data_IF_792904486605
#
_entry.id   IF_792904486605
#
_cell.length_a   1.000
_cell.length_b   1.000
_cell.length_c   1.000
_cell.angle_alpha   90.00
_cell.angle_beta   90.00
_cell.angle_gamma   90.00
#
_symmetry.space_group_name_H-M   'P 1'
#
loop_
_entity.id
_entity.type
_entity.pdbx_description
1 polymer ?
#
# COMPACT_ATOMS: atom_id res chain seq x y z
N UNK A 1 21.92 10.86 57.70
CA UNK A 1 20.10 11.46 58.77
C UNK A 1 19.74 10.01 57.26
N UNK A 2 19.34 8.68 57.54
CA UNK A 2 19.21 7.59 56.76
C UNK A 2 18.17 7.31 57.39
N UNK A 3 16.62 8.30 57.54
CA UNK A 3 15.05 7.92 57.65
C UNK A 3 14.41 6.53 57.28
N UNK A 4 14.64 5.84 58.41
CA UNK A 4 13.80 4.45 58.50
C UNK A 4 12.87 4.48 57.44
N UNK A 5 13.12 3.72 56.20
CA UNK A 5 11.81 3.22 55.45
C UNK A 5 11.05 2.83 56.54
N UNK A 6 9.57 2.60 56.10
CA UNK A 6 8.15 1.97 57.25
C UNK A 6 8.68 0.51 56.82
N UNK A 7 8.40 -0.07 57.63
CA UNK A 7 8.65 -1.31 57.53
C UNK A 7 7.43 -2.04 56.47
N UNK A 8 6.46 -1.50 56.26
CA UNK A 8 5.57 -2.05 55.34
C UNK A 8 5.91 -1.84 53.73
N UNK A 9 6.83 -0.71 53.13
CA UNK A 9 7.31 -0.59 51.92
C UNK A 9 7.93 -1.45 51.75
N UNK A 10 9.11 -2.04 52.66
CA UNK A 10 9.90 -2.94 52.45
C UNK A 10 9.20 -4.04 52.30
N UNK A 11 8.26 -4.64 52.95
CA UNK A 11 7.41 -5.93 52.39
C UNK A 11 6.56 -5.89 50.99
N UNK A 12 6.13 -4.91 50.93
CA UNK A 12 6.23 -4.23 49.53
C UNK A 12 6.73 -4.53 48.16
N UNK A 13 8.10 -4.38 48.60
CA UNK A 13 8.60 -4.00 47.49
C UNK A 13 9.96 -5.14 47.17
N UNK A 14 9.99 -6.18 48.16
CA UNK A 14 10.18 -7.35 48.03
C UNK A 14 9.25 -8.50 47.79
N UNK A 15 8.24 -8.21 48.04
CA UNK A 15 6.80 -9.05 47.18
C UNK A 15 7.04 -8.78 45.78
N UNK A 16 7.00 -7.44 45.38
CA UNK A 16 7.21 -7.30 43.71
C UNK A 16 8.28 -7.43 43.14
N UNK A 17 9.61 -7.58 43.96
CA UNK A 17 10.79 -8.01 43.42
C UNK A 17 10.69 -9.67 43.26
N UNK A 18 9.83 -10.22 44.11
CA UNK A 18 9.92 -12.08 43.79
C UNK A 18 8.50 -12.47 42.93
N UNK A 19 7.64 -11.25 42.53
CA UNK A 19 6.98 -11.58 41.97
C UNK A 19 7.53 -10.90 40.32
N UNK A 20 8.27 -10.35 40.45
CA UNK A 20 9.01 -10.43 39.04
C UNK A 20 10.30 -11.25 38.54
N UNK A 21 10.81 -11.68 39.63
CA UNK A 21 11.29 -12.64 39.54
C UNK A 21 10.75 -14.06 38.56
N UNK A 22 9.64 -13.72 39.55
CA UNK A 22 8.87 -15.40 39.05
C UNK A 22 8.13 -15.14 37.63
N UNK A 23 7.58 -13.82 37.47
CA UNK A 23 6.97 -13.35 36.12
C UNK A 23 8.00 -13.08 34.97
N UNK A 24 9.38 -12.98 35.49
CA UNK A 24 10.43 -12.24 34.57
C UNK A 24 10.60 -13.00 33.53
N UNK A 25 10.88 -14.37 33.42
CA UNK A 25 10.98 -15.08 32.74
C UNK A 25 9.60 -15.70 31.29
N UNK A 26 8.26 -15.23 31.93
CA UNK A 26 7.83 -15.49 31.17
C UNK A 26 7.21 -14.01 29.90
N UNK A 27 7.60 -12.54 30.93
CA UNK A 27 7.55 -11.56 30.17
C UNK A 27 8.73 -11.82 29.27
N UNK A 28 9.90 -12.00 29.60
CA UNK A 28 10.93 -12.55 28.41
C UNK A 28 10.72 -13.21 27.17
N UNK A 29 10.04 -14.35 27.90
CA UNK A 29 9.72 -15.48 26.51
C UNK A 29 8.26 -14.28 25.65
N UNK A 30 7.55 -13.71 26.12
CA UNK A 30 6.49 -12.97 25.79
C UNK A 30 7.65 -11.82 24.89
N UNK A 31 8.44 -11.15 25.03
CA UNK A 31 8.74 -10.14 24.40
C UNK A 31 9.90 -11.16 23.44
N UNK A 32 10.24 -11.86 23.67
CA UNK A 32 11.48 -12.79 22.81
C UNK A 32 10.64 -13.45 21.52
N UNK A 33 9.08 -13.87 21.84
CA UNK A 33 8.36 -14.09 21.03
C UNK A 33 7.88 -13.15 19.45
N UNK A 34 7.46 -11.97 20.46
CA UNK A 34 7.21 -10.74 19.55
C UNK A 34 8.93 -10.37 19.18
N UNK A 35 9.63 -10.16 19.62
CA UNK A 35 10.98 -10.11 19.03
C UNK A 35 10.92 -10.52 17.60
N UNK A 36 11.10 -12.07 18.16
CA UNK A 36 11.06 -13.31 16.77
C UNK A 36 10.14 -12.93 15.76
N UNK A 37 8.65 -13.15 15.99
CA UNK A 37 7.65 -12.46 15.20
C UNK A 37 7.82 -11.64 14.36
N UNK A 38 8.21 -10.20 15.39
CA UNK A 38 8.70 -8.92 14.21
C UNK A 38 9.64 -8.97 13.05
N UNK A 39 10.98 -10.10 13.86
CA UNK A 39 11.71 -10.27 12.66
C UNK A 39 11.43 -10.78 11.74
N UNK A 40 10.45 -12.11 11.73
CA UNK A 40 10.06 -13.12 10.83
C UNK A 40 8.98 -12.42 9.68
N UNK A 41 8.09 -11.43 10.22
CA UNK A 41 7.38 -10.70 9.61
C UNK A 41 7.67 -9.58 8.75
N UNK A 42 8.79 -8.77 9.10
CA UNK A 42 9.18 -7.76 8.49
C UNK A 42 7.76 -6.67 8.65
N UNK A 43 7.00 -6.51 9.42
CA UNK A 43 5.73 -6.04 9.53
C UNK A 43 6.28 -4.08 9.31
N UNK A 44 7.02 -3.36 8.85
CA UNK A 44 7.39 -2.10 8.72
C UNK A 44 7.69 -2.12 7.00
N UNK A 45 7.36 -1.14 6.39
CA UNK A 45 7.81 -1.09 5.23
C UNK A 45 8.96 -0.15 5.12
N UNK A 46 9.64 -0.60 3.89
CA UNK A 46 11.14 0.33 3.56
C UNK A 46 10.41 1.70 3.34
N UNK A 47 11.77 2.35 4.50
CA UNK A 47 11.50 3.79 4.15
C UNK A 47 11.83 4.52 2.39
N UNK A 48 11.57 3.82 1.77
CA UNK A 48 12.31 4.29 0.52
C UNK A 48 11.45 3.03 -0.41
N UNK A 49 11.14 4.22 -1.72
CA UNK A 49 9.99 3.35 -2.93
C UNK A 49 10.66 4.22 -4.15
N UNK A 50 10.94 3.30 -5.43
CA UNK A 50 11.12 4.44 -6.53
C UNK A 50 10.11 4.40 -7.64
N UNK A 51 9.58 5.25 -8.07
CA UNK A 51 8.03 5.60 -8.67
C UNK A 51 8.57 6.07 -10.23
N UNK A 52 8.82 5.35 -11.28
CA UNK A 52 8.67 6.18 -12.95
C UNK A 52 8.00 6.56 -13.16
N UNK A 53 8.12 7.72 -13.85
CA UNK A 53 7.33 8.75 -14.01
C UNK A 53 6.83 8.88 -15.63
N UNK A 54 7.49 9.84 -16.19
CA UNK A 54 7.53 10.31 -17.84
C UNK A 54 8.25 11.45 -17.58
N UNK A 55 8.15 11.92 -19.46
CA UNK A 55 8.97 13.45 -19.64
C UNK A 55 8.97 14.18 -19.45
N UNK A 56 9.91 15.38 -19.50
CA UNK A 56 8.94 17.07 -18.13
C UNK A 56 8.18 17.38 -18.75
N UNK A 57 7.77 18.06 -17.87
CA UNK A 57 6.26 18.50 -17.72
C UNK A 57 5.01 17.85 -18.49
N UNK A 58 4.89 16.26 -18.21
CA UNK A 58 4.10 15.52 -18.44
C UNK A 58 2.91 15.07 -17.30
N UNK A 59 1.77 14.73 -17.41
CA UNK A 59 0.88 14.50 -16.34
C UNK A 59 1.74 13.28 -15.45
N UNK A 60 2.58 12.42 -15.70
CA UNK A 60 3.05 11.77 -14.92
C UNK A 60 4.11 12.27 -14.09
N UNK A 61 4.85 13.19 -14.47
CA UNK A 61 5.80 13.83 -13.88
C UNK A 61 4.84 14.98 -12.33
N UNK A 62 3.84 15.57 -12.98
CA UNK A 62 2.94 15.99 -12.05
C UNK A 62 2.41 15.15 -10.94
N UNK A 63 1.69 13.85 -11.02
CA UNK A 63 1.41 12.68 -10.51
C UNK A 63 2.35 12.32 -9.52
N UNK A 64 3.77 12.11 -10.16
CA UNK A 64 4.85 11.44 -9.13
C UNK A 64 5.25 12.38 -7.82
N UNK A 65 5.13 13.62 -8.80
CA UNK A 65 5.50 14.65 -7.33
C UNK A 65 4.35 14.48 -6.17
N UNK A 66 3.02 14.37 -6.50
CA UNK A 66 1.90 14.29 -5.58
C UNK A 66 1.78 13.61 -4.78
N UNK A 67 2.47 11.90 -5.36
CA UNK A 67 2.81 10.88 -5.20
C UNK A 67 3.81 11.20 -4.05
N UNK A 68 5.17 11.59 -4.18
CA UNK A 68 5.88 11.55 -3.38
C UNK A 68 5.85 12.50 -1.67
N UNK A 69 4.55 13.66 -2.18
CA UNK A 69 4.23 14.57 -1.28
C UNK A 69 3.28 13.61 -0.40
N UNK A 70 2.74 13.12 -0.80
CA UNK A 70 1.94 12.29 0.20
C UNK A 70 2.10 11.20 0.73
N UNK A 71 3.53 10.07 0.28
CA UNK A 71 3.74 9.13 1.47
C UNK A 71 5.35 9.81 1.92
N UNK A 72 5.51 11.10 1.45
CA UNK A 72 6.38 11.76 2.71
C UNK A 72 5.82 12.08 4.05
N UNK A 73 4.66 12.48 3.79
CA UNK A 73 3.72 12.28 5.50
C UNK A 73 3.76 11.48 6.11
N UNK A 74 4.08 10.00 5.28
CA UNK A 74 4.47 8.63 6.29
C UNK A 74 6.02 8.62 6.51
N UNK A 75 6.71 9.18 6.29
CA UNK A 75 7.99 8.68 6.30
C UNK A 75 8.61 7.87 5.44
N UNK A 76 8.15 8.24 3.89
CA UNK A 76 8.36 7.32 3.21
C UNK A 76 8.82 8.60 2.09
N UNK A 77 10.27 7.86 1.14
CA UNK A 77 11.03 8.66 0.66
C UNK A 77 10.20 8.17 -0.84
N UNK A 78 9.77 8.67 -1.93
CA UNK A 78 9.22 8.27 -2.87
C UNK A 78 10.36 8.98 -3.91
N UNK A 79 11.29 8.45 -4.91
CA UNK A 79 12.23 8.85 -5.67
C UNK A 79 11.85 8.52 -7.18
N UNK A 80 11.64 9.65 -7.83
CA UNK A 80 11.05 10.17 -9.27
C UNK A 80 11.60 9.28 -9.76
N UNK A 81 11.81 8.56 -10.65
CA UNK A 81 12.38 8.29 -12.13
C UNK A 81 12.12 9.01 -13.43
N UNK A 82 12.21 10.12 -13.97
CA UNK A 82 12.01 10.51 -15.32
C UNK A 82 12.55 9.14 -16.08
N UNK A 83 11.14 8.87 -17.16
CA UNK A 83 11.40 8.27 -18.45
C UNK A 83 11.02 8.78 -19.47
N UNK A 84 10.84 8.10 -20.39
CA UNK A 84 10.06 8.47 -22.25
C UNK A 84 7.99 8.22 -21.49
N UNK A 85 8.46 7.78 -20.83
CA UNK A 85 7.03 7.22 -20.75
C UNK A 85 6.07 6.17 -20.07
N UNK A 86 4.65 5.95 -20.81
CA UNK A 86 4.63 4.38 -20.47
C UNK A 86 5.33 3.13 -20.46
N UNK A 87 6.14 3.19 -22.20
CA UNK A 87 6.77 1.66 -22.52
C UNK A 87 8.37 1.92 -21.68
N UNK A 88 8.71 3.09 -21.39
CA UNK A 88 9.95 2.96 -20.59
C UNK A 88 9.42 2.37 -19.46
N UNK A 89 8.66 2.98 -18.93
CA UNK A 89 8.41 2.74 -17.30
C UNK A 89 7.49 1.21 -17.34
N UNK A 90 6.98 0.50 -18.12
CA UNK A 90 6.86 -1.20 -18.10
C UNK A 90 8.00 -1.67 -18.11
N UNK A 91 8.88 -1.51 -18.96
CA UNK A 91 10.28 -1.82 -18.89
C UNK A 91 11.18 -1.66 -17.74
N UNK A 92 11.09 -0.27 -17.52
CA UNK A 92 12.16 -0.55 -15.58
C UNK A 92 11.34 -1.21 -14.77
N UNK A 93 10.01 -1.91 -14.77
CA UNK A 93 9.56 -2.22 -13.90
C UNK A 93 9.52 -3.66 -14.48
N UNK A 94 10.00 -4.55 -14.98
CA UNK A 94 10.04 -5.72 -16.23
C UNK A 94 11.73 -5.69 -15.18
N UNK A 95 12.15 -4.92 -15.59
CA UNK A 95 14.00 -4.70 -15.04
C UNK A 95 14.56 -5.00 -13.61
N UNK A 96 13.47 -4.60 -12.55
CA UNK A 96 13.78 -4.46 -11.48
C UNK A 96 14.02 -3.13 -10.75
N UNK A 97 14.37 -2.00 -11.65
CA UNK A 97 15.05 -1.24 -11.78
C UNK A 97 14.14 0.17 -11.16
N UNK A 98 12.70 0.07 -10.96
CA UNK A 98 12.00 0.64 -10.07
C UNK A 98 10.37 -0.64 -9.43
N UNK A 99 9.81 0.60 -8.42
CA UNK A 99 8.73 -0.69 -7.63
C UNK A 99 8.08 -0.72 -8.23
N UNK A 100 6.98 0.94 -8.19
CA UNK A 100 6.23 1.62 -9.23
C UNK A 100 6.27 1.79 -9.97
N UNK A 101 5.58 2.34 -10.95
CA UNK A 101 4.89 3.37 -12.07
C UNK A 101 3.75 3.22 -12.94
N UNK A 102 4.04 4.47 -13.27
CA UNK A 102 2.55 4.81 -14.53
C UNK A 102 2.48 3.78 -16.07
N UNK A 103 1.91 2.85 -16.32
CA UNK A 103 1.29 2.68 -17.46
C UNK A 103 0.12 2.70 -17.83
N UNK A 104 -0.03 3.45 -19.22
CA UNK A 104 -0.95 3.60 -19.97
C UNK A 104 -1.74 2.04 -20.82
N UNK A 105 -2.92 1.29 -20.96
CA UNK A 105 -2.95 0.77 -21.68
C UNK A 105 -2.94 0.78 -22.97
N UNK A 106 -2.62 -0.92 -23.46
CA UNK A 106 -2.39 -0.74 -25.06
C UNK A 106 -0.81 -0.52 -25.09
N UNK A 107 0.29 -0.04 -24.33
CA UNK A 107 1.25 0.41 -24.78
C UNK A 107 2.31 -0.82 -25.14
N UNK A 108 2.21 -1.90 -24.59
CA UNK A 108 2.44 -3.37 -25.28
C UNK A 108 1.80 -4.54 -24.58
N UNK A 109 1.91 -5.43 -25.15
CA UNK A 109 1.45 -6.82 -24.90
C UNK A 109 1.69 -7.38 -23.70
N UNK A 110 1.41 -7.88 -22.75
CA UNK A 110 1.82 -7.99 -21.34
C UNK A 110 2.03 -9.45 -21.71
N UNK A 111 3.29 -10.61 -21.25
CA UNK A 111 3.51 -11.92 -21.47
C UNK A 111 3.16 -12.37 -20.05
N UNK A 112 3.64 -13.94 -20.49
CA UNK A 112 2.53 -14.35 -18.82
C UNK A 112 3.37 -13.92 -17.51
N UNK A 113 4.84 -14.15 -17.62
CA UNK A 113 5.61 -13.60 -16.66
C UNK A 113 5.04 -12.19 -15.92
N UNK A 114 5.03 -10.89 -16.90
CA UNK A 114 4.19 -9.89 -16.51
C UNK A 114 2.88 -10.18 -15.60
N UNK A 115 2.13 -11.18 -15.66
CA UNK A 115 1.11 -11.27 -15.15
C UNK A 115 1.43 -11.84 -13.46
N UNK A 116 2.69 -12.76 -13.52
CA UNK A 116 3.11 -13.15 -12.36
C UNK A 116 4.43 -12.37 -11.33
N UNK A 117 4.67 -11.62 -11.97
CA UNK A 117 6.12 -10.49 -11.27
C UNK A 117 5.07 -8.85 -11.41
N UNK A 118 3.94 -8.60 -12.02
CA UNK A 118 3.65 -7.23 -11.93
C UNK A 118 1.92 -7.25 -11.45
N UNK A 119 1.60 -6.35 -10.71
CA UNK A 119 0.28 -6.06 -10.36
C UNK A 119 -0.30 -5.02 -10.29
N UNK A 120 -1.64 -4.46 -10.50
CA UNK A 120 -2.33 -3.28 -10.42
C UNK A 120 -2.36 -3.05 -9.67
N UNK A 121 -2.04 -1.57 -9.24
CA UNK A 121 -2.65 -0.68 -7.88
C UNK A 121 -3.74 0.29 -8.01
N UNK A 122 -4.92 -0.41 -9.78
CA UNK A 122 -5.58 0.37 -9.85
C UNK A 122 -5.60 1.09 -10.95
N UNK A 123 -6.52 1.21 -12.08
CA UNK A 123 -6.86 2.06 -12.86
C UNK A 123 -6.94 3.50 -12.64
N UNK A 124 -6.30 4.61 -13.17
CA UNK A 124 -6.17 5.95 -11.74
C UNK A 124 -6.96 6.99 -13.15
N UNK A 125 -6.90 7.24 -13.96
CA UNK A 125 -7.42 7.87 -15.00
C UNK A 125 -7.68 7.43 -16.71
N UNK A 126 -8.36 8.28 -17.60
CA UNK A 126 -8.66 7.98 -18.81
C UNK A 126 -7.43 8.92 -19.81
N UNK A 127 -6.84 8.60 -20.83
CA UNK A 127 -6.31 9.62 -21.41
C UNK A 127 -7.11 9.42 -22.73
N UNK A 128 -7.79 10.41 -23.12
CA UNK A 128 -8.62 10.80 -24.08
C UNK A 128 -7.78 10.81 -25.85
N UNK A 129 -8.12 9.93 -26.44
CA UNK A 129 -7.18 10.08 -27.60
C UNK A 129 -8.09 11.37 -28.57
N UNK A 130 -7.34 12.67 -28.47
CA UNK A 130 -7.61 13.51 -29.25
C UNK A 130 -7.51 13.66 -30.26
N UNK A 131 -8.16 13.70 -31.49
CA UNK A 131 -8.31 13.87 -32.88
C UNK A 131 -8.41 14.56 -33.45
N UNK A 132 -7.73 16.21 -33.44
CA UNK A 132 -7.60 17.54 -34.26
C UNK A 132 -8.10 16.94 -35.48
N UNK A 133 -9.14 17.77 -36.27
CA UNK A 133 -8.65 18.20 -37.77
C UNK A 133 -9.12 19.35 -38.25
N UNK A 134 -8.63 20.05 -39.26
CA UNK A 134 -9.06 21.37 -39.98
C UNK A 134 -10.15 21.00 -40.82
N UNK A 135 -11.36 22.16 -40.56
CA UNK A 135 -12.62 21.63 -40.96
C UNK A 135 -12.69 22.14 -42.66
N UNK A 136 -11.78 22.36 -43.52
CA UNK A 136 -11.31 22.66 -44.47
C UNK A 136 -10.84 21.72 -45.18
N UNK A 137 -10.11 20.55 -44.58
CA UNK A 137 -9.93 19.06 -45.06
C UNK A 137 -10.86 17.78 -44.71
N UNK A 138 -12.01 18.19 -43.74
CA UNK A 138 -13.35 17.10 -43.89
C UNK A 138 -13.83 17.84 -45.20
N UNK A 139 -14.07 19.13 -45.16
CA UNK A 139 -14.94 19.10 -46.78
C UNK A 139 -14.62 18.94 -47.98
N UNK A 140 -12.82 19.05 -47.78
CA UNK A 140 -12.66 18.08 -49.15
C UNK A 140 -12.70 16.80 -48.95
N UNK A 141 -12.37 15.99 -47.82
CA UNK A 141 -12.76 14.15 -47.52
C UNK A 141 -14.54 14.20 -48.44
N UNK A 142 -15.58 15.00 -47.62
CA UNK A 142 -16.81 14.81 -48.12
C UNK A 142 -17.18 14.88 -49.60
N UNK A 143 -16.36 15.77 -50.08
CA UNK A 143 -16.83 16.60 -51.86
C UNK A 143 -16.36 15.14 -52.63
N UNK A 144 -15.17 14.49 -51.98
CA UNK A 144 -14.05 13.46 -52.59
C UNK A 144 -15.28 12.13 -52.62
N UNK A 145 -15.48 11.98 -51.40
CA UNK A 145 -16.47 10.89 -51.31
C UNK A 145 -18.26 11.09 -51.94
N UNK A 146 -18.69 12.48 -52.00
CA UNK A 146 -19.69 12.59 -52.76
C UNK A 146 -19.39 12.28 -54.53
N UNK A 147 -17.93 12.91 -54.69
CA UNK A 147 -18.04 12.60 -56.20
C UNK A 147 -17.52 11.04 -56.51
N UNK A 148 -16.89 9.96 -55.66
CA UNK A 148 -17.04 8.57 -56.10
C UNK A 148 -18.22 8.34 -56.14
N UNK A 149 -19.50 8.97 -55.14
CA UNK A 149 -20.73 7.99 -55.31
C UNK A 149 -21.30 8.61 -56.76
N UNK A 150 -21.64 7.71 -57.76
CA UNK A 150 -21.76 7.50 -59.29
C UNK A 150 -23.28 8.40 -59.40
N UNK A 151 -23.31 9.37 -60.25
CA UNK A 151 -25.14 10.20 -60.41
C UNK A 151 -26.25 9.58 -60.48
N UNK A 152 -26.63 9.16 -59.61
CA UNK A 152 -27.93 8.38 -59.91
C UNK A 152 -28.43 7.76 -58.66
N UNK A 153 -28.27 7.10 -57.23
CA UNK A 153 -28.13 7.24 -56.10
C UNK A 153 -29.75 8.23 -55.60
N UNK A 154 -30.70 8.12 -55.88
CA UNK A 154 -32.20 9.43 -55.45
C UNK A 154 -31.83 8.83 -53.40
N UNK A 155 -31.68 10.10 -53.26
CA UNK A 155 -31.74 10.09 -51.48
C UNK A 155 -33.36 9.97 -51.54
N UNK A 156 -33.14 8.29 -50.72
CA UNK A 156 -34.19 7.91 -49.92
C UNK A 156 -33.72 7.35 -48.46
N UNK A 157 -33.93 8.17 -47.65
CA UNK A 157 -33.12 8.19 -46.20
C UNK A 157 -32.86 9.32 -45.96
N UNK A 158 -33.47 9.88 -44.28
CA UNK A 158 -32.17 10.84 -43.70
C UNK A 158 -31.08 11.47 -43.92
N UNK A 159 -30.95 12.56 -43.78
CA UNK A 159 -29.44 13.10 -44.18
C UNK A 159 -28.67 12.45 -44.12
N UNK A 160 -27.38 11.83 -44.87
CA UNK A 160 -25.86 11.34 -44.90
C UNK A 160 -25.47 12.04 -43.86
N UNK A 161 -24.99 11.28 -42.97
CA UNK A 161 -23.90 12.16 -41.53
C UNK A 161 -23.15 12.76 -42.28
N UNK A 162 -22.56 13.12 -43.81
CA UNK A 162 -21.97 13.51 -44.75
C UNK A 162 -22.21 15.54 -44.89
N UNK A 163 -23.42 15.48 -44.46
CA UNK A 163 -23.57 17.23 -45.05
C UNK A 163 -23.20 17.97 -43.45
N UNK A 164 -22.94 17.93 -42.68
CA UNK A 164 -21.33 18.50 -41.82
C UNK A 164 -20.46 18.10 -41.79
N UNK A 165 -19.40 18.89 -42.64
CA UNK A 165 -17.90 18.35 -42.93
C UNK A 165 -17.57 18.07 -41.32
N UNK A 166 -17.59 16.61 -41.03
CA UNK A 166 -16.94 16.05 -39.79
C UNK A 166 -16.20 15.02 -40.42
N UNK A 167 -15.43 14.53 -39.31
CA UNK A 167 -15.13 12.90 -39.54
C UNK A 167 -15.43 12.35 -38.34
N UNK A 168 -15.58 11.30 -38.32
CA UNK A 168 -16.72 9.95 -38.09
C UNK A 168 -15.80 8.99 -37.59
N UNK A 169 -14.79 8.77 -38.37
CA UNK A 169 -14.57 7.30 -38.97
C UNK A 169 -12.79 7.49 -39.24
N UNK A 170 -12.20 6.40 -38.45
CA UNK A 170 -10.76 6.34 -39.20
C UNK A 170 -10.31 6.21 -40.88
N UNK A 171 -11.47 5.71 -41.22
CA UNK A 171 -11.10 5.34 -43.17
C UNK A 171 -11.12 6.64 -43.53
N UNK A 172 -11.42 7.55 -42.97
CA UNK A 172 -11.93 9.19 -43.43
C UNK A 172 -10.52 9.78 -43.60
N UNK A 173 -9.37 9.78 -42.66
CA UNK A 173 -8.22 10.11 -42.89
C UNK A 173 -7.32 9.90 -43.84
N UNK A 174 -7.65 8.42 -44.80
CA UNK A 174 -6.61 8.12 -45.65
C UNK A 174 -6.18 9.48 -46.60
N UNK A 175 -4.82 9.72 -47.26
CA UNK A 175 -4.46 10.65 -48.08
C UNK A 175 -4.08 12.53 -47.46
N UNK A 176 -4.93 12.27 -45.69
CA UNK A 176 -4.48 13.05 -44.68
C UNK A 176 -3.02 13.48 -44.73
N UNK A 177 -2.39 14.43 -44.16
CA UNK A 177 -1.17 14.55 -43.22
C UNK A 177 -1.40 14.82 -42.03
N UNK A 178 -1.62 13.61 -41.18
CA UNK A 178 -1.67 13.34 -40.05
C UNK A 178 -0.22 12.91 -38.77
N UNK A 179 -0.17 13.91 -37.84
CA UNK A 179 0.93 14.00 -37.14
C UNK A 179 0.20 13.18 -35.92
N UNK A 180 1.11 11.52 -35.53
CA UNK A 180 0.65 10.50 -34.81
C UNK A 180 1.94 10.63 -33.30
N UNK A 181 2.80 11.70 -33.10
CA UNK A 181 3.54 12.37 -32.06
C UNK A 181 4.64 11.69 -32.37
N UNK A 182 5.33 11.29 -31.23
CA UNK A 182 6.96 10.75 -31.16
C UNK A 182 6.51 9.59 -30.86
N UNK A 183 7.79 8.54 -31.10
CA UNK A 183 7.72 6.87 -30.44
C UNK A 183 7.42 6.43 -29.35
N UNK A 184 7.71 7.04 -28.28
CA UNK A 184 7.62 6.59 -26.88
C UNK A 184 6.35 7.86 -26.16
N UNK A 185 5.63 8.39 -27.02
CA UNK A 185 4.40 9.25 -26.57
C UNK A 185 3.25 7.69 -26.32
N UNK A 186 2.99 6.81 -26.97
CA UNK A 186 2.33 5.93 -26.93
C UNK A 186 0.92 5.70 -28.15
N UNK A 187 0.75 7.08 -28.65
CA UNK A 187 -0.06 7.49 -29.74
C UNK A 187 0.24 6.70 -30.84
N UNK A 188 1.83 6.44 -31.62
CA UNK A 188 1.89 5.50 -32.40
C UNK A 188 1.76 4.15 -32.18
N UNK A 189 1.60 3.70 -31.45
CA UNK A 189 1.14 2.16 -31.03
C UNK A 189 0.28 2.00 -30.61
N UNK A 190 -0.76 2.88 -30.15
CA UNK A 190 -2.41 2.96 -30.01
C UNK A 190 -3.20 3.35 -31.36
N UNK A 191 -2.82 4.12 -31.94
CA UNK A 191 -3.29 4.44 -33.43
C UNK A 191 -2.78 3.71 -34.48
N UNK A 192 -1.58 2.45 -34.52
CA UNK A 192 -1.51 1.49 -35.29
C UNK A 192 -2.54 0.14 -35.13
N UNK A 193 -2.50 -0.13 -33.50
CA UNK A 193 -3.63 -1.24 -33.58
C UNK A 193 -4.78 -0.79 -34.00
N UNK A 194 -5.46 0.37 -33.74
CA UNK A 194 -6.30 1.33 -34.26
C UNK A 194 -7.21 0.97 -35.97
N UNK A 195 -5.88 1.12 -36.55
CA UNK A 195 -5.64 1.54 -38.06
C UNK A 195 -5.65 0.16 -38.61
N UNK A 196 -4.74 -0.82 -38.30
CA UNK A 196 -5.00 -2.42 -38.61
C UNK A 196 -6.69 -2.82 -38.28
N UNK A 197 -7.02 -2.43 -36.89
CA UNK A 197 -8.62 -2.92 -36.37
C UNK A 197 -9.46 -2.55 -37.93
N UNK A 198 -9.21 -1.35 -38.57
CA UNK A 198 -9.94 -0.94 -39.54
C UNK A 198 -9.31 -1.39 -41.37
N UNK A 199 -8.17 -2.21 -40.97
CA UNK A 199 -7.76 -2.48 -42.51
C UNK A 199 -7.14 -1.31 -42.91
N UNK A 200 -6.34 -0.31 -42.35
CA UNK A 200 -6.16 0.70 -43.08
C UNK A 200 -4.75 0.44 -43.11
N UNK A 201 -4.17 0.38 -44.41
CA UNK A 201 -2.77 0.82 -44.84
C UNK A 201 -2.28 1.72 -44.30
N UNK A 202 -1.26 1.94 -43.71
CA UNK A 202 -0.43 3.36 -42.84
C UNK A 202 0.50 3.71 -44.33
N UNK A 203 0.57 3.06 -45.22
CA UNK A 203 1.01 3.93 -46.47
C UNK A 203 0.07 5.02 -47.02
N UNK A 204 -0.90 5.13 -46.95
CA UNK A 204 -2.20 5.37 -47.43
C UNK A 204 -2.27 7.02 -47.04
N UNK A 205 -1.37 6.88 -45.65
CA UNK A 205 -1.53 7.76 -44.94
C UNK A 205 -0.28 9.05 -44.89
N UNK A 206 -0.48 10.34 -45.21
CA UNK A 206 1.09 10.98 -44.83
C UNK A 206 1.61 11.27 -43.37
N UNK A 207 2.21 10.54 -42.58
CA UNK A 207 2.76 10.26 -41.43
C UNK A 207 2.94 11.24 -41.16
N UNK A 208 3.43 12.03 -39.68
CA UNK A 208 5.02 13.30 -39.38
C UNK A 208 4.65 12.31 -37.59
N UNK A 209 5.79 12.49 -37.35
CA UNK A 209 5.73 12.28 -35.87
C UNK A 209 6.88 13.20 -35.46
N UNK A 210 6.45 14.70 -35.36
CA UNK A 210 6.79 15.50 -34.31
C UNK A 210 6.00 15.82 -32.97
N UNK A 211 6.30 16.18 -32.36
CA UNK A 211 6.24 16.84 -31.11
C UNK A 211 5.61 17.38 -30.80
N UNK A 212 4.38 17.43 -29.48
CA UNK A 212 3.50 18.28 -29.68
C UNK A 212 3.19 19.86 -30.12
N UNK A 213 4.46 20.75 -29.50
CA UNK A 213 4.81 22.09 -29.82
C UNK A 213 4.58 22.10 -31.64
N UNK A 214 6.08 21.59 -31.97
CA UNK A 214 6.17 22.11 -33.31
C UNK A 214 4.56 21.21 -34.68
N UNK A 215 4.06 20.13 -33.84
CA UNK A 215 3.20 19.57 -34.67
C UNK A 215 2.04 20.48 -34.65
N UNK A 216 1.51 21.36 -33.37
CA UNK A 216 0.30 22.20 -33.30
C UNK A 216 0.48 23.19 -34.35
N UNK A 217 1.79 23.93 -34.42
CA UNK A 217 2.38 25.15 -35.05
C UNK A 217 2.47 24.71 -37.19
N UNK A 218 2.45 23.57 -37.08
CA UNK A 218 2.78 22.54 -38.51
C UNK A 218 0.51 22.74 -38.36
N UNK A 219 0.23 22.29 -37.99
CA UNK A 219 -1.31 22.11 -38.07
C UNK A 219 -2.18 23.17 -38.30
N UNK A 220 -1.62 24.28 -37.41
CA UNK A 220 -2.27 26.01 -37.28
C UNK A 220 -2.08 26.25 -38.47
N UNK A 221 -1.02 26.22 -38.81
CA UNK A 221 -0.08 26.82 -40.37
C UNK A 221 -0.37 26.27 -41.63
N UNK A 222 -1.59 24.73 -41.77
CA UNK A 222 -1.91 24.27 -42.80
C UNK A 222 -1.40 23.18 -43.29
N UNK A 223 0.25 23.07 -42.72
CA UNK A 223 1.07 21.73 -42.93
C UNK A 223 0.49 20.36 -43.12
N UNK A 224 -0.32 20.23 -41.65
CA UNK A 224 -0.92 19.19 -41.10
C UNK A 224 -2.70 19.40 -41.61
N UNK A 225 -3.30 18.68 -41.64
CA UNK A 225 -4.32 18.41 -41.95
C UNK A 225 -5.11 17.83 -40.20
N UNK A 226 -4.68 16.69 -40.03
CA UNK A 226 -4.94 15.93 -38.66
C UNK A 226 -4.00 15.82 -37.44
N UNK A 227 -4.01 15.86 -36.39
CA UNK A 227 -3.15 15.52 -35.11
C UNK A 227 -3.57 15.42 -33.80
N UNK A 228 -2.99 14.33 -33.51
CA UNK A 228 -3.66 12.71 -32.27
C UNK A 228 -2.51 12.78 -31.46
N UNK A 229 -3.04 13.53 -30.31
CA UNK A 229 -2.75 13.15 -28.74
C UNK A 229 -3.57 12.45 -28.26
N UNK A 230 -2.48 11.50 -27.04
CA UNK A 230 -2.88 11.39 -25.75
C UNK A 230 -2.55 11.97 -24.68
N UNK A 231 -3.68 12.57 -24.00
CA UNK A 231 -3.33 13.57 -23.18
C UNK A 231 -4.39 13.84 -22.21
N UNK A 232 -3.88 14.37 -20.73
CA UNK A 232 -5.10 14.53 -20.28
C UNK A 232 -5.80 15.68 -20.33
N UNK A 233 -7.12 15.29 -19.81
CA UNK A 233 -8.23 16.55 -20.39
C UNK A 233 -8.07 17.67 -20.22
N UNK A 234 -7.50 18.26 -19.56
CA UNK A 234 -7.36 19.73 -19.08
C UNK A 234 -6.56 20.26 -19.67
N UNK A 235 -5.55 19.73 -20.81
CA UNK A 235 -4.17 20.07 -20.88
C UNK A 235 -4.27 22.00 -22.01
N UNK A 236 -3.71 22.82 -21.08
CA UNK A 236 -3.76 23.95 -22.48
C UNK A 236 -3.51 23.69 -23.59
N UNK A 237 -2.87 22.82 -23.96
CA UNK A 237 -2.94 22.63 -25.62
C UNK A 237 -4.51 22.25 -25.95
N UNK A 238 -5.18 21.51 -25.32
CA UNK A 238 -6.33 21.21 -25.79
C UNK A 238 -7.25 21.67 -25.50
N UNK A 239 -7.45 22.47 -24.77
CA UNK A 239 -8.51 23.81 -24.27
C UNK A 239 -8.14 24.28 -25.39
N UNK A 240 -6.88 25.00 -26.19
CA UNK A 240 -6.99 26.00 -26.89
C UNK A 240 -7.28 25.65 -28.64
N UNK A 241 -7.05 24.25 -28.68
CA UNK A 241 -7.47 23.84 -30.08
C UNK A 241 -9.33 23.43 -29.81
N UNK A 242 -9.74 23.21 -28.66
CA UNK A 242 -10.97 22.96 -29.04
C UNK A 242 -11.56 24.50 -28.61
N UNK A 243 -10.94 26.04 -28.92
CA UNK A 243 -11.89 27.11 -29.04
C UNK A 243 -11.20 27.16 -30.13
N UNK A 244 -10.86 26.93 -30.95
CA UNK A 244 -9.76 27.80 -32.47
C UNK A 244 -10.60 27.07 -33.54
N UNK A 245 -11.02 28.67 -33.90
CA UNK A 245 -11.61 28.58 -35.25
C UNK A 245 -11.18 27.94 -36.54
N UNK A 246 -11.96 26.94 -37.20
CA UNK A 246 -11.91 25.72 -37.95
C UNK A 246 -11.05 25.03 -37.72
N UNK A 247 -10.91 24.53 -36.54
CA UNK A 247 -10.36 23.06 -36.06
C UNK A 247 -11.32 22.27 -35.44
N UNK A 248 -11.66 20.96 -35.36
CA UNK A 248 -12.75 20.19 -35.21
C UNK A 248 -11.90 19.11 -34.38
N UNK A 249 -12.96 18.46 -33.31
CA UNK A 249 -12.93 17.14 -32.74
C UNK A 249 -13.18 16.01 -33.28
N UNK A 250 -12.83 14.61 -33.66
CA UNK A 250 -13.09 13.90 -34.31
C UNK A 250 -14.00 13.55 -33.55
N UNK A 251 -15.56 13.02 -33.54
CA UNK A 251 -16.49 12.19 -33.00
C UNK A 251 -15.81 10.67 -33.19
N UNK A 252 -15.28 9.81 -32.36
CA UNK A 252 -15.73 8.31 -32.89
C UNK A 252 -16.82 7.61 -32.52
N UNK A 253 -17.65 7.65 -33.16
CA UNK A 253 -18.68 7.09 -33.42
C UNK A 253 -18.63 5.81 -32.83
N UNK A 254 -17.65 4.77 -33.19
CA UNK A 254 -17.26 3.32 -32.78
C UNK A 254 -16.55 3.17 -31.51
N UNK A 255 -16.51 4.14 -30.76
CA UNK A 255 -16.01 4.30 -29.36
C UNK A 255 -16.10 3.00 -28.34
N UNK A 256 -17.41 2.46 -28.57
CA UNK A 256 -17.95 1.03 -27.66
C UNK A 256 -17.33 0.13 -28.45
N UNK A 257 -17.38 0.02 -29.74
CA UNK A 257 -16.80 -1.63 -30.54
C UNK A 257 -15.36 -1.32 -30.49
N UNK A 258 -14.60 -0.24 -30.05
CA UNK A 258 -13.28 -0.63 -29.58
C UNK A 258 -13.05 -0.57 -28.18
N UNK A 259 -13.97 -0.22 -27.22
CA UNK A 259 -13.47 -1.16 -25.96
C UNK A 259 -13.87 -2.37 -25.98
N UNK A 260 -14.70 -3.03 -26.47
CA UNK A 260 -15.26 -4.23 -26.59
C UNK A 260 -13.79 -5.29 -27.34
N UNK A 261 -13.24 -4.38 -28.20
CA UNK A 261 -12.36 -5.29 -29.09
C UNK A 261 -11.10 -5.10 -28.35
N UNK A 262 -10.73 -4.65 -27.48
CA UNK A 262 -9.56 -3.72 -26.73
C UNK A 262 -9.77 -3.35 -25.53
N UNK A 263 -9.78 -4.15 -24.65
CA UNK A 263 -9.88 -4.62 -22.95
C UNK A 263 -9.19 -2.93 -22.24
N UNK A 264 -8.07 -2.28 -22.82
CA UNK A 264 -7.27 -1.04 -22.30
C UNK A 264 -8.28 0.14 -22.88
N UNK A 265 -9.19 0.60 -23.80
CA UNK A 265 -9.65 1.07 -24.24
C UNK A 265 -11.27 1.42 -23.23
N UNK A 266 -11.94 2.64 -22.91
CA UNK A 266 -12.59 2.94 -22.01
C UNK A 266 -13.51 3.99 -23.46
N UNK A 267 -14.64 3.71 -23.23
CA UNK A 267 -15.45 4.78 -24.86
C UNK A 267 -15.88 5.79 -23.17
N UNK A 268 -15.68 7.12 -23.84
CA UNK A 268 -15.51 8.62 -23.34
C UNK A 268 -16.20 9.27 -23.81
N UNK A 269 -17.01 10.51 -22.89
CA UNK A 269 -17.96 11.13 -23.84
C UNK A 269 -17.65 12.40 -23.07
N UNK A 270 -17.35 13.52 -24.42
CA UNK A 270 -16.82 15.28 -23.83
C UNK A 270 -18.30 15.72 -24.09
N UNK A 271 -18.63 16.15 -23.04
CA UNK A 271 -20.20 16.71 -22.70
C UNK A 271 -20.16 18.24 -23.35
N UNK A 272 -20.97 18.27 -24.01
CA UNK A 272 -21.74 19.94 -24.71
C UNK A 272 -21.17 21.12 -23.54
N UNK A 273 -20.63 22.10 -24.05
CA UNK A 273 -20.06 22.88 -23.18
C UNK A 273 -19.14 22.52 -22.09
N UNK A 274 -18.53 21.59 -21.92
CA UNK A 274 -17.73 21.30 -20.53
C UNK A 274 -16.38 22.11 -20.73
N UNK A 275 -15.94 22.78 -21.91
CA UNK A 275 -14.33 23.79 -22.18
C UNK A 275 -15.42 24.98 -21.97
N UNK A 276 -16.34 25.50 -21.96
CA UNK A 276 -16.80 26.59 -21.98
C UNK A 276 -18.52 26.65 -21.76
N UNK A 277 -18.83 26.62 -21.23
CA UNK A 277 -20.69 26.73 -20.67
C UNK A 277 -21.09 27.86 -21.43
N UNK A 278 -20.74 29.06 -21.49
CA UNK A 278 -21.41 30.23 -21.57
C UNK A 278 -21.03 30.31 -23.63
N UNK A 279 -19.59 30.02 -24.15
CA UNK A 279 -19.73 29.80 -25.39
C UNK A 279 -19.88 28.57 -25.95
N UNK A 280 -20.67 27.29 -25.21
CA UNK A 280 -21.25 26.05 -25.40
C UNK A 280 -20.34 25.30 -26.21
N UNK A 281 -19.07 25.12 -25.92
CA UNK A 281 -17.80 24.56 -26.55
C UNK A 281 -17.50 23.07 -25.60
N UNK A 282 -17.87 22.22 -26.24
CA UNK A 282 -18.07 21.68 -27.64
C UNK A 282 -19.35 21.97 -27.43
N UNK A 283 -20.06 21.91 -29.12
CA UNK A 283 -21.39 22.27 -29.32
C UNK A 283 -22.38 21.05 -29.08
N UNK A 284 -21.63 20.11 -29.05
CA UNK A 284 -22.19 19.16 -29.19
C UNK A 284 -21.47 18.03 -28.57
N UNK A 285 -21.90 16.92 -27.67
CA UNK A 285 -21.56 15.56 -27.22
C UNK A 285 -20.58 15.06 -28.21
N UNK A 286 -19.34 15.17 -27.77
CA UNK A 286 -18.26 14.30 -28.65
C UNK A 286 -17.78 13.12 -28.08
N UNK A 287 -17.48 11.56 -28.87
CA UNK A 287 -17.60 10.59 -28.42
C UNK A 287 -16.08 10.41 -28.75
N UNK A 288 -15.28 10.03 -27.70
CA UNK A 288 -14.14 9.84 -27.52
C UNK A 288 -13.67 8.23 -27.04
N UNK A 289 -12.35 8.38 -27.76
CA UNK A 289 -11.71 6.32 -27.01
C UNK A 289 -10.55 7.05 -26.14
N UNK A 290 -10.34 6.22 -24.71
CA UNK A 290 -9.20 6.54 -24.10
C UNK A 290 -8.76 5.09 -23.55
N UNK A 291 -7.17 5.57 -23.35
CA UNK A 291 -6.77 4.30 -23.06
C UNK A 291 -6.90 4.46 -21.66
N UNK A 292 -6.89 3.73 -20.65
CA UNK A 292 -6.83 3.72 -18.96
C UNK A 292 -5.06 3.41 -18.95
N UNK A 293 -4.85 4.95 -18.35
CA UNK A 293 -3.50 4.70 -17.31
C UNK A 293 -3.76 4.28 -15.54
N UNK A 294 -2.44 3.03 -15.46
CA UNK A 294 -2.76 2.45 -14.16
C UNK A 294 -1.42 2.60 -13.52
N UNK A 295 -1.81 2.55 -12.36
CA UNK A 295 -0.36 2.29 -11.07
C UNK A 295 0.20 1.09 -11.43
N UNK A 296 1.10 0.80 -11.67
CA UNK A 296 1.46 -0.71 -11.53
C UNK A 296 2.70 -0.67 -10.68
N UNK A 297 2.85 -2.05 -9.84
CA UNK A 297 3.86 -2.46 -9.09
C UNK A 297 4.48 -3.61 -9.48
N UNK A 298 5.57 -3.80 -9.12
CA UNK A 298 5.90 -5.30 -8.76
C UNK A 298 5.51 -5.83 -7.98
N UNK A 299 4.94 -7.59 -7.64
CA UNK A 299 4.81 -8.18 -6.84
C UNK A 299 5.12 -8.52 -5.54
N UNK A 300 6.76 -8.19 -5.71
CA UNK A 300 7.51 -8.43 -3.99
C UNK A 300 7.70 -7.17 -4.16
N UNK A 301 7.05 -6.04 -4.20
CA UNK A 301 7.47 -4.94 -3.21
C UNK A 301 6.17 -4.41 -2.09
N UNK A 302 7.01 -4.30 -1.00
CA UNK A 302 6.29 -4.20 0.86
C UNK A 302 4.63 -4.20 0.57
N UNK A 303 3.48 -5.00 1.16
CA UNK A 303 2.67 -4.89 0.87
C UNK A 303 2.26 -3.63 1.36
N UNK A 304 2.54 -3.26 2.22
CA UNK A 304 2.34 -1.67 3.24
C UNK A 304 2.56 -0.73 2.38
N UNK A 305 3.45 -0.53 1.17
CA UNK A 305 3.54 0.42 0.31
C UNK A 305 2.75 0.09 -0.93
N UNK A 306 2.50 -0.79 -0.97
CA UNK A 306 1.00 -1.44 -2.42
C UNK A 306 -0.40 -0.42 -1.56
N UNK A 307 -0.36 -0.34 -0.35
CA UNK A 307 -1.47 0.12 0.37
C UNK A 307 -1.23 1.92 0.27
N UNK A 308 -0.30 1.97 0.47
CA UNK A 308 -0.19 3.50 0.82
C UNK A 308 -0.21 3.97 -0.44
N UNK A 309 0.30 3.73 -1.40
CA UNK A 309 0.21 4.15 -3.18
C UNK A 309 -1.11 4.42 -3.63
N UNK A 310 -1.96 3.11 -2.74
CA UNK A 310 -3.39 2.95 -3.37
C UNK A 310 -4.45 3.60 -2.86
N UNK A 311 -3.80 4.19 -1.45
CA UNK A 311 -5.00 5.04 -0.87
C UNK A 311 -4.35 5.99 -1.28
N UNK A 312 -3.16 6.91 -1.63
CA UNK A 312 -2.95 8.20 -2.00
C UNK A 312 -3.29 8.12 -3.54
N UNK A 313 -3.67 6.96 -4.27
CA UNK A 313 -4.15 6.99 -5.77
C UNK A 313 -5.75 7.51 -5.16
N UNK A 314 -6.28 7.20 -4.29
CA UNK A 314 -7.99 7.51 -4.41
C UNK A 314 -8.07 8.99 -4.08
N UNK A 315 -6.88 10.29 -3.09
CA UNK A 315 -6.65 11.26 -2.87
C UNK A 315 -6.40 11.98 -3.73
N UNK A 316 -5.63 11.81 -5.13
CA UNK A 316 -5.25 12.17 -5.85
C UNK A 316 -6.21 11.96 -7.36
N UNK A 317 -6.59 10.85 -7.25
CA UNK A 317 -7.47 10.35 -8.78
C UNK A 317 -9.08 10.78 -8.06
N UNK A 318 -9.60 11.01 -7.02
CA UNK A 318 -10.95 10.85 -6.68
C UNK A 318 -11.56 12.08 -7.17
N UNK A 319 -10.92 13.05 -7.66
CA UNK A 319 -11.58 14.38 -7.92
C UNK A 319 -12.38 13.57 -9.04
N UNK A 320 -13.52 14.89 -9.25
CA UNK A 320 -14.02 15.23 -10.70
C UNK A 320 -13.18 15.59 -11.63
N UNK A 321 -13.73 15.64 -12.83
CA UNK A 321 -13.21 15.96 -13.77
C UNK A 321 -14.13 16.17 -15.39
N UNK A 322 -13.37 16.31 -16.59
CA UNK A 322 -14.45 16.23 -18.13
C UNK A 322 -14.64 14.86 -18.44
N UNK A 323 -14.20 14.08 -18.01
CA UNK A 323 -14.35 12.81 -18.50
C UNK A 323 -14.33 11.52 -17.03
N UNK A 324 -14.46 12.12 -16.18
CA UNK A 324 -15.01 11.21 -14.30
C UNK A 324 -15.83 12.13 -13.66
N UNK A 325 -16.31 11.34 -13.40
CA UNK A 325 -17.16 11.45 -11.55
C UNK A 325 -16.54 11.34 -10.38
N UNK A 326 -17.03 12.47 -9.95
CA UNK A 326 -16.09 12.23 -8.05
C UNK A 326 -16.34 11.05 -7.61
N UNK A 327 -14.73 10.72 -7.12
CA UNK A 327 -14.83 9.13 -6.61
C UNK A 327 -15.55 7.56 -7.65
N UNK A 328 -15.05 8.47 -8.93
CA UNK A 328 -14.80 7.40 -10.11
C UNK A 328 -13.37 6.31 -10.39
N UNK A 329 -12.53 7.05 -9.76
CA UNK A 329 -11.01 6.49 -10.40
C UNK A 329 -10.46 6.66 -8.75
N UNK A 330 -9.53 6.06 -7.92
CA UNK A 330 -9.12 4.64 -9.15
C UNK A 330 -10.06 3.53 -9.02
N UNK A 331 -10.19 2.78 -9.94
CA UNK A 331 -10.93 1.65 -10.09
C UNK A 331 -9.94 0.60 -10.52
N UNK A 332 -10.97 -0.41 -10.32
CA UNK A 332 -10.44 -2.17 -11.44
C UNK A 332 -10.57 -2.40 -12.43
N UNK A 333 -11.69 -1.38 -13.16
CA UNK A 333 -12.19 -1.41 -14.68
C UNK A 333 -11.16 -1.90 -15.65
N UNK A 334 -11.19 -2.22 -16.85
CA UNK A 334 -10.20 -2.17 -17.74
C UNK A 334 -8.43 -2.22 -17.13
N UNK A 335 -8.39 -2.99 -16.03
CA UNK A 335 -6.77 -3.67 -15.97
C UNK A 335 -6.48 -4.58 -16.67
N UNK A 336 -5.13 -4.42 -17.25
CA UNK A 336 -4.72 -5.43 -17.72
C UNK A 336 -4.16 -6.75 -17.28
N UNK A 337 -3.71 -5.94 -16.17
CA UNK A 337 -2.75 -6.52 -14.64
C UNK A 337 -4.04 -6.79 -13.62
N UNK A 338 -3.31 -8.47 -13.05
CA UNK A 338 -4.66 -8.47 -11.67
C UNK A 338 -4.04 -7.32 -10.79
N UNK A 339 -5.21 -7.17 -9.73
CA UNK A 339 -5.16 -5.58 -9.06
C UNK A 339 -4.40 -6.81 -7.81
N UNK A 340 -3.74 -5.79 -7.33
CA UNK A 340 -2.75 -6.26 -5.94
C UNK A 340 -3.98 -6.29 -4.62
N UNK A 341 -4.35 -7.27 -3.93
CA UNK A 341 -4.75 -7.74 -2.48
C UNK A 341 -5.18 -6.03 -1.94
N UNK A 342 -4.00 -5.47 -1.69
CA UNK A 342 -3.73 -4.11 -0.67
C UNK A 342 -4.40 -3.31 -1.62
N UNK A 343 -4.42 -2.72 -2.73
CA UNK A 343 -5.15 -2.14 -3.64
C UNK A 343 -6.42 -2.32 -3.62
N UNK A 344 -7.07 -3.92 -3.81
CA UNK A 344 -8.27 -3.78 -3.77
C UNK A 344 -9.38 -3.75 -2.85
N UNK A 345 -8.41 -3.94 -1.71
CA UNK A 345 -9.02 -3.32 -0.27
C UNK A 345 -9.60 -1.71 -0.47
N UNK A 346 -7.92 -0.94 -0.39
CA UNK A 346 -8.17 0.30 -0.17
C UNK A 346 -8.95 1.26 -1.77
N UNK A 347 -9.51 0.72 -2.19
CA UNK A 347 -10.23 1.13 -3.52
C UNK A 347 -11.88 1.08 -3.12
N UNK A 348 -12.00 -0.22 -2.59
CA UNK A 348 -13.30 -0.13 -2.03
C UNK A 348 -14.00 0.13 -0.62
N UNK A 349 -12.73 0.14 0.63
CA UNK A 349 -13.05 0.54 2.27
C UNK A 349 -12.25 1.74 1.98
N UNK A 350 -11.57 2.46 1.33
CA UNK A 350 -10.72 3.56 1.86
C UNK A 350 -9.39 3.34 2.75
N UNK A 351 -9.48 4.08 4.07
CA UNK A 351 -8.05 3.85 5.12
C UNK A 351 -8.76 3.00 6.29
N UNK A 352 -8.16 2.17 6.38
CA UNK A 352 -7.76 0.87 7.29
C UNK A 352 -8.32 1.43 8.58
N UNK A 353 -9.15 1.24 9.70
CA UNK A 353 -10.36 1.45 10.91
C UNK A 353 -9.08 1.79 11.98
N UNK A 354 -7.81 1.16 11.87
CA UNK A 354 -6.68 1.53 12.78
C UNK A 354 -5.92 2.86 12.22
N UNK A 355 -5.71 2.66 11.04
CA UNK A 355 -5.32 4.11 10.53
C UNK A 355 -5.93 4.80 11.10
N UNK A 356 -7.58 5.08 11.13
CA UNK A 356 -8.17 6.89 11.39
C UNK A 356 -7.78 6.90 12.62
N UNK A 357 -7.16 6.43 13.71
CA UNK A 357 -6.86 6.46 14.96
C UNK A 357 -5.76 6.66 15.80
N UNK A 358 -4.34 5.64 14.52
CA UNK A 358 -3.57 5.64 14.81
C UNK A 358 -2.60 5.78 13.51
N UNK A 359 -0.94 6.61 13.99
CA UNK A 359 -0.29 6.83 13.19
C UNK A 359 0.21 5.10 12.28
N UNK A 360 0.03 5.39 11.42
CA UNK A 360 0.68 4.49 10.32
C UNK A 360 1.06 3.38 10.58
N UNK A 361 2.56 3.35 10.76
CA UNK A 361 3.21 2.95 11.40
C UNK A 361 2.61 1.82 12.37
N UNK A 362 1.91 2.34 13.37
CA UNK A 362 1.66 1.77 15.03
C UNK A 362 0.47 0.65 13.91
N UNK A 363 -0.56 1.48 13.52
CA UNK A 363 -1.63 0.60 12.41
C UNK A 363 -1.04 -0.50 11.52
N UNK A 364 -0.17 -0.28 11.09
CA UNK A 364 0.38 -1.45 9.88
C UNK A 364 1.18 -2.24 11.02
N UNK A 365 1.69 -2.22 11.72
CA UNK A 365 2.50 -3.24 12.74
C UNK A 365 1.15 -4.03 13.13
N UNK A 366 0.61 -3.47 13.94
CA UNK A 366 -0.55 -4.01 14.52
C UNK A 366 -1.46 -5.61 13.60
N UNK A 367 -1.77 -4.59 12.66
CA UNK A 367 -2.33 -5.60 11.76
C UNK A 367 -1.96 -6.88 11.14
N UNK A 368 -0.56 -6.30 10.72
CA UNK A 368 0.65 -7.41 10.48
C UNK A 368 0.60 -8.69 11.42
N UNK A 369 0.76 -8.09 12.62
CA UNK A 369 1.27 -9.02 13.81
C UNK A 369 -0.31 -9.41 14.34
N UNK A 370 -1.47 -9.07 13.84
CA UNK A 370 -2.45 -9.53 14.65
C UNK A 370 -2.78 -11.18 15.10
N UNK A 371 -2.44 -11.65 13.77
CA UNK A 371 -2.69 -13.39 13.85
C UNK A 371 -1.63 -13.70 14.80
N UNK A 372 -0.52 -13.29 14.84
CA UNK A 372 0.67 -13.76 16.14
C UNK A 372 0.79 -13.50 17.12
N UNK A 373 -0.03 -12.46 17.60
CA UNK A 373 0.18 -11.79 18.62
C UNK A 373 -1.59 -12.40 19.62
N UNK A 374 -2.09 -12.66 18.73
CA UNK A 374 -3.51 -13.68 18.86
C UNK A 374 -2.81 -15.09 19.15
N UNK A 375 -1.98 -15.42 18.75
CA UNK A 375 -1.52 -17.35 18.70
C UNK A 375 -0.39 -16.85 20.02
N UNK A 376 0.23 -15.76 20.58
CA UNK A 376 1.22 -15.53 21.45
C UNK A 376 0.45 -15.60 22.65
N UNK A 377 -0.67 -14.63 22.64
CA UNK A 377 -1.24 -14.40 23.95
C UNK A 377 -2.17 -15.78 24.18
N UNK A 378 -2.50 -16.96 23.36
CA UNK A 378 -3.35 -18.27 23.46
C UNK A 378 -2.19 -18.87 24.26
N UNK A 379 -1.08 -18.90 23.92
CA UNK A 379 0.17 -19.27 24.17
C UNK A 379 0.55 -19.21 26.10
N UNK A 380 0.38 -17.53 26.11
CA UNK A 380 0.95 -16.95 27.39
C UNK A 380 -0.63 -17.36 28.14
N UNK A 381 -1.21 -17.04 27.92
CA UNK A 381 -2.65 -17.36 28.86
C UNK A 381 -2.50 -18.93 29.81
N UNK A 382 -2.07 -20.10 29.13
CA UNK A 382 -2.23 -21.09 30.26
C UNK A 382 -0.77 -20.57 30.80
N UNK A 383 0.03 -20.65 30.67
CA UNK A 383 1.31 -20.27 30.83
C UNK A 383 1.59 -19.30 31.96
N UNK A 384 0.60 -18.85 31.77
CA UNK A 384 0.64 -17.46 33.31
C UNK A 384 0.33 -17.98 34.31
N UNK A 385 -0.52 -19.15 34.16
CA UNK A 385 -1.23 -20.15 35.47
C UNK A 385 -0.04 -20.74 36.31
N UNK A 386 0.99 -21.00 35.50
CA UNK A 386 2.36 -21.12 36.23
C UNK A 386 2.91 -20.27 37.41
N UNK A 387 3.13 -18.98 37.23
CA UNK A 387 3.56 -18.34 38.11
C UNK A 387 3.26 -18.19 39.16
N UNK A 388 1.66 -18.44 39.84
CA UNK A 388 1.25 -18.21 40.97
C UNK A 388 2.09 -19.81 41.98
N UNK A 389 2.21 -20.68 41.75
CA UNK A 389 2.87 -21.88 41.54
C UNK A 389 4.55 -21.45 42.22
N UNK A 390 4.79 -21.08 41.10
CA UNK A 390 6.49 -20.95 41.10
C UNK A 390 6.83 -20.16 42.17
N UNK A 391 5.90 -18.57 42.23
CA UNK A 391 5.82 -18.23 43.47
C UNK A 391 6.04 -18.60 44.74
N UNK A 392 4.74 -19.12 44.95
CA UNK A 392 4.61 -19.90 46.04
C UNK A 392 6.20 -20.56 46.46
N UNK A 393 6.83 -21.86 45.25
CA UNK A 393 7.86 -22.62 45.34
C UNK A 393 8.83 -21.89 46.06
N UNK A 394 8.83 -20.77 45.19
CA UNK A 394 10.59 -19.98 45.16
C UNK A 394 10.46 -19.08 46.93
N UNK A 395 9.21 -18.66 47.38
CA UNK A 395 8.88 -18.47 48.75
C UNK A 395 9.14 -19.26 49.86
N UNK A 396 8.41 -19.98 49.31
CA UNK A 396 8.67 -21.56 50.64
C UNK A 396 10.05 -21.92 50.29
N UNK A 397 10.71 -22.44 49.25
CA UNK A 397 12.11 -22.85 49.30
C UNK A 397 13.52 -22.28 50.08
N UNK A 398 12.79 -20.87 50.55
CA UNK A 398 13.55 -20.30 51.34
C UNK A 398 13.57 -20.40 52.75
N UNK A 399 12.16 -20.98 53.05
CA UNK A 399 12.35 -21.55 54.44
C UNK A 399 12.56 -22.90 55.01
N UNK A 400 12.09 -23.82 53.84
CA UNK A 400 12.79 -25.08 53.76
C UNK A 400 14.28 -25.68 53.80
N UNK A 401 14.53 -24.50 52.88
CA UNK A 401 16.48 -24.87 53.53
C UNK A 401 16.93 -24.50 54.79
N UNK A 402 15.71 -23.80 55.65
CA UNK A 402 16.47 -23.69 57.45
C UNK A 402 15.53 -25.12 58.06
N UNK A 403 14.80 -25.47 57.45
CA UNK A 403 13.88 -26.87 57.75
C UNK A 403 14.92 -27.80 57.49
N UNK A 404 15.77 -27.97 56.89
CA UNK A 404 16.95 -29.02 56.32
C UNK A 404 17.81 -29.15 57.47
N UNK A 405 18.20 -27.59 57.56
CA UNK A 405 19.02 -27.42 58.58
C UNK A 405 18.83 -27.92 60.02
N UNK A 406 17.67 -27.11 60.68
CA UNK A 406 17.43 -27.85 61.64
C UNK A 406 16.86 -29.21 61.74
N UNK A 407 16.42 -30.02 60.73
CA UNK A 407 16.80 -31.44 60.68
C UNK A 407 17.85 -31.69 60.80
N UNK A 408 18.92 -31.65 60.21
CA UNK A 408 20.24 -31.98 60.07
C UNK A 408 21.03 -31.99 61.57
N UNK A 409 20.67 -30.87 62.44
CA UNK A 409 20.64 -30.28 63.92
C UNK A 409 19.98 -31.30 64.74
N UNK A 410 18.60 -31.78 64.45
CA UNK A 410 17.98 -32.83 65.26
C UNK A 410 18.35 -34.30 64.70
N UNK A 411 19.14 -34.62 63.63
CA UNK A 411 19.30 -36.28 63.69
C UNK A 411 20.69 -35.90 64.36
N UNK A 412 21.48 -34.78 64.59
CA UNK A 412 22.82 -34.91 65.39
C UNK A 412 22.52 -35.11 66.43
N UNK A 413 21.42 -34.53 67.09
CA UNK A 413 21.25 -34.59 68.65
C UNK A 413 20.74 -35.94 68.78
N UNK A 414 19.61 -36.49 67.91
CA UNK A 414 19.58 -37.81 67.79
C UNK A 414 20.54 -38.94 68.10
N UNK A 415 21.53 -38.72 67.82
CA UNK A 415 22.87 -39.46 67.26
C UNK A 415 23.83 -39.22 68.65
N UNK A 416 23.93 -38.85 68.96
CA UNK A 416 24.95 -37.67 69.72
C UNK A 416 25.08 -38.52 71.37
N UNK A 417 24.14 -39.07 71.87
CA UNK A 417 23.47 -39.38 72.92
C UNK A 417 23.66 -38.17 74.22
N UNK A 418 24.40 -38.40 75.42
CA UNK A 418 24.72 -37.68 76.76
C UNK A 418 25.95 -37.11 76.47
N UNK A 419 26.44 -36.57 75.39
CA UNK A 419 27.66 -36.14 75.15
C UNK A 419 28.12 -34.29 75.75
N UNK A 420 27.92 -34.29 77.19
CA UNK A 420 27.49 -32.60 76.79
C UNK A 420 28.45 -31.89 76.45
N UNK A 421 30.02 -32.06 75.24
CA UNK A 421 30.42 -31.39 74.71
C UNK A 421 29.89 -31.03 73.55
N UNK A 422 28.99 -32.14 73.00
CA UNK A 422 28.75 -32.18 71.28
C UNK A 422 27.16 -31.35 71.53
N UNK A 423 26.68 -31.63 72.81
CA UNK A 423 25.19 -30.65 73.07
C UNK A 423 24.96 -29.36 73.18
N UNK A 424 26.59 -28.79 74.04
CA UNK A 424 26.72 -27.00 73.26
C UNK A 424 26.97 -26.74 72.12
N UNK A 425 27.82 -27.68 71.73
CA UNK A 425 28.10 -26.98 70.16
C UNK A 425 26.82 -27.41 69.45
N UNK A 426 25.79 -28.53 69.48
CA UNK A 426 24.65 -28.08 68.34
C UNK A 426 23.33 -26.95 68.62
N UNK A 427 23.77 -26.38 70.44
CA UNK A 427 23.23 -25.31 71.02
C UNK A 427 23.58 -24.18 70.07
N UNK A 428 24.61 -23.56 69.81
CA UNK A 428 25.43 -22.59 69.09
C UNK A 428 25.29 -22.71 67.77
N UNK A 429 25.00 -23.91 67.33
CA UNK A 429 24.81 -23.78 66.00
C UNK A 429 23.16 -23.51 65.69
N UNK A 430 22.02 -24.18 66.76
CA UNK A 430 20.72 -24.10 67.09
C UNK A 430 20.23 -22.11 67.30
N UNK A 431 21.52 -21.92 67.90
CA UNK A 431 21.40 -20.04 68.55
C UNK A 431 21.61 -19.48 66.98
N UNK A 432 22.54 -19.78 66.09
CA UNK A 432 23.08 -19.38 64.98
C UNK A 432 21.97 -19.51 63.65
N UNK A 433 21.49 -20.21 63.69
CA UNK A 433 20.46 -21.04 62.66
C UNK A 433 19.38 -20.38 63.27
N UNK A 434 18.56 -19.85 64.18
CA UNK A 434 17.59 -18.98 65.07
C UNK A 434 17.73 -17.07 64.50
N UNK A 435 18.87 -16.84 65.33
CA UNK A 435 19.40 -15.43 64.63
C UNK A 435 19.30 -15.53 62.93
N UNK A 436 19.57 -16.52 61.90
CA UNK A 436 19.01 -16.26 60.68
C UNK A 436 18.00 -16.36 60.39
N UNK A 437 17.46 -17.36 60.92
CA UNK A 437 15.76 -17.25 60.52
C UNK A 437 15.22 -16.04 60.55
N UNK A 438 15.03 -15.09 61.57
CA UNK A 438 14.76 -13.95 62.66
C UNK A 438 15.29 -13.07 61.68
N UNK A 439 15.99 -12.96 60.68
CA UNK A 439 16.86 -12.13 59.76
C UNK A 439 15.43 -12.25 58.26
N UNK A 440 15.10 -12.99 58.31
CA UNK A 440 14.52 -13.72 56.87
C UNK A 440 12.78 -12.38 56.90
N UNK A 441 12.62 -12.13 55.76
CA UNK A 441 11.70 -11.19 54.95
C UNK A 441 10.74 -12.28 54.43
N UNK A 442 9.72 -12.92 54.84
CA UNK A 442 8.33 -13.19 53.72
C UNK A 442 7.32 -12.65 53.65
N UNK A 443 6.09 -12.19 52.90
CA UNK A 443 5.44 -11.65 52.29
C UNK A 443 4.26 -12.25 53.69
N UNK A 444 3.01 -11.42 53.48
CA UNK A 444 2.25 -11.61 54.48
C UNK A 444 1.67 -13.23 54.49
N UNK A 445 1.49 -13.55 53.52
CA UNK A 445 0.71 -14.75 53.13
C UNK A 445 1.45 -15.36 53.03
N UNK A 446 2.31 -15.77 53.97
CA UNK A 446 3.39 -17.09 54.06
C UNK A 446 4.33 -17.09 55.65
N UNK A 447 3.82 -16.19 56.05
CA UNK A 447 4.16 -15.66 57.74
C UNK A 447 4.16 -17.11 58.81
N UNK A 448 2.99 -18.11 57.98
CA UNK A 448 2.66 -18.76 59.27
C UNK A 448 3.63 -19.83 59.33
N UNK A 449 4.47 -20.00 57.71
CA UNK A 449 5.40 -21.53 57.67
C UNK A 449 6.57 -20.59 58.38
N UNK A 450 6.94 -19.07 58.25
CA UNK A 450 7.91 -18.66 59.03
C UNK A 450 7.65 -18.95 60.60
N UNK A 451 7.04 -18.77 61.50
CA UNK A 451 6.28 -18.72 62.44
C UNK A 451 6.73 -20.47 63.21
N UNK A 452 6.02 -20.89 62.01
CA UNK A 452 5.57 -22.96 62.05
C UNK A 452 7.29 -22.82 62.25
N UNK A 453 8.22 -22.77 61.64
CA UNK A 453 9.80 -23.09 61.43
C UNK A 453 10.46 -22.73 63.22
N UNK A 454 10.07 -21.31 63.60
CA UNK A 454 10.34 -21.00 64.49
C UNK A 454 10.04 -21.82 66.16
N UNK A 455 8.74 -21.72 66.01
CA UNK A 455 8.02 -23.07 67.16
C UNK A 455 8.94 -24.59 66.96
N UNK A 456 9.24 -25.00 65.62
CA UNK A 456 9.96 -26.16 65.76
C UNK A 456 11.43 -25.87 66.24
N UNK A 457 12.25 -24.82 66.05
CA UNK A 457 13.59 -24.40 66.92
C UNK A 457 13.24 -24.66 67.95
N UNK A 458 12.17 -23.88 68.36
CA UNK A 458 11.89 -24.02 69.85
C UNK A 458 12.12 -25.18 70.78
N UNK A 459 10.90 -26.07 69.76
CA UNK A 459 11.11 -27.48 69.90
C UNK A 459 12.27 -28.13 70.49
N UNK A 460 13.52 -28.26 69.20
CA UNK A 460 14.27 -28.83 69.01
C UNK A 460 15.49 -28.62 70.41
N UNK A 461 15.45 -27.16 70.89
CA UNK A 461 16.20 -26.46 72.12
C UNK A 461 15.75 -27.08 73.14
N UNK A 462 14.19 -27.14 73.60
CA UNK A 462 14.22 -27.73 74.49
C UNK A 462 13.83 -29.43 74.82
N UNK A 463 14.48 -30.49 73.70
CA UNK A 463 14.49 -31.54 73.76
C UNK A 463 16.27 -31.72 74.28
N UNK A 464 17.16 -30.83 73.07
CA UNK A 464 18.11 -30.75 73.71
C UNK A 464 18.94 -30.28 74.99
N UNK A 465 17.79 -29.01 75.69
CA UNK A 465 18.56 -28.56 76.92
C UNK A 465 17.37 -29.79 78.07
N UNK A 466 16.61 -30.66 77.98
CA UNK A 466 16.27 -31.97 78.63
C UNK A 466 17.30 -33.21 78.21
N UNK A 467 18.17 -33.28 77.47
CA UNK A 467 19.57 -34.24 77.92
C UNK A 467 20.94 -33.79 78.41
#
# INVERSE_FOLDING_TARGET
MVQRMPKTIRYTLLSLRDLWVSAGPFILLAVALLALAYWWLDPNPPKRVTLATGPAQSAYEEFGKRYAKALAVEGIEVVLKPSEGSAANLQLLREGKVDVGFVQGGTSDYTDQDEEDLASLGSLFVEPLWLFYREDAARKVAAAARAAKAPGARAAGKADPAEDASLSALTQLQGLRVNLGTPGSGVPSLMGKLLESNRIDPATLKISRLEQTPATVAFLGGELDAIVFASAPESLMVQMLLQTPGVKLMNFSQSEAYSRRFAFLTPTRLPRGVVDLAANIPPDDVQLVAPTTSLITRTGTHPALQQLLAQAGNDIHGGAGWFKSAREFPNRDNSELPIAKEAERAIKNGTPVLQRYLPFWVANLVERMWLVMGIIIAVMLPLSRIIPPLYAFRVRSRIFRWYGQLRDIETRVDSSGDNSSTNKALLEELNKLESRAEKITVPLSYTDELYALRANIHLVRKKLLRL
#
